data_IF_058692181387
#
_entry.id   IF_058692181387
#
_cell.length_a   1.000
_cell.length_b   1.000
_cell.length_c   1.000
_cell.angle_alpha   90.00
_cell.angle_beta   90.00
_cell.angle_gamma   90.00
#
_symmetry.space_group_name_H-M   'P 1'
#
loop_
_entity.id
_entity.type
_entity.pdbx_description
1 polymer ?
#
# COMPACT_ATOMS: atom_id res chain seq x y z
N UNK A 1 2.90 4.49 0.48
CA UNK A 1 3.19 5.77 1.55
C UNK A 1 4.73 6.11 1.45
N UNK A 2 5.56 5.56 1.21
CA UNK A 2 7.01 5.51 0.71
C UNK A 2 7.36 6.52 -0.73
N UNK A 3 6.35 5.81 -1.37
CA UNK A 3 6.93 5.97 -2.70
C UNK A 3 6.13 7.47 -2.71
N UNK A 4 5.21 7.85 -2.10
CA UNK A 4 4.16 9.19 -1.89
C UNK A 4 5.06 10.23 -1.38
N UNK A 5 5.64 9.93 -0.15
CA UNK A 5 6.54 10.83 0.32
C UNK A 5 7.92 10.96 -0.11
N UNK A 6 8.23 10.10 -0.72
CA UNK A 6 9.47 10.52 -1.78
C UNK A 6 9.15 11.70 -2.78
N UNK A 7 7.67 11.43 -3.64
CA UNK A 7 7.40 12.42 -5.04
C UNK A 7 7.48 13.86 -4.12
N UNK A 8 6.56 13.80 -2.77
CA UNK A 8 6.78 14.86 -1.70
C UNK A 8 7.88 15.42 -1.37
N UNK A 9 8.53 14.65 -1.23
CA UNK A 9 10.56 15.35 -0.71
C UNK A 9 10.93 16.09 -2.04
N UNK A 10 10.57 15.58 -3.41
CA UNK A 10 11.30 15.92 -4.51
C UNK A 10 10.36 17.11 -5.38
N UNK A 11 9.16 17.45 -4.62
CA UNK A 11 8.32 18.35 -5.21
C UNK A 11 8.07 17.94 -6.75
N UNK A 12 8.21 18.99 -7.61
CA UNK A 12 7.93 19.21 -9.20
C UNK A 12 8.74 17.57 -10.19
N UNK A 13 9.89 17.92 -9.32
CA UNK A 13 11.26 16.89 -10.12
C UNK A 13 10.19 15.60 -9.65
N UNK A 14 9.47 15.05 -8.66
CA UNK A 14 9.00 13.71 -8.57
C UNK A 14 8.07 12.98 -9.06
N UNK A 15 7.16 13.80 -9.59
CA UNK A 15 6.39 13.65 -10.96
C UNK A 15 7.05 13.98 -12.17
N UNK A 16 8.40 14.39 -12.77
CA UNK A 16 8.52 14.59 -13.96
C UNK A 16 9.70 12.96 -14.29
N UNK A 17 9.79 12.61 -15.64
CA UNK A 17 9.75 11.06 -15.63
C UNK A 17 11.36 11.02 -15.84
N UNK A 18 12.13 12.34 -15.78
CA UNK A 18 13.90 12.61 -16.01
C UNK A 18 14.58 11.97 -14.20
N UNK A 19 13.60 11.23 -13.39
CA UNK A 19 14.25 10.75 -12.32
C UNK A 19 13.63 9.71 -12.42
N UNK A 20 13.74 8.79 -10.98
CA UNK A 20 13.54 7.36 -10.55
C UNK A 20 12.24 7.19 -10.02
N UNK A 21 12.12 8.43 -9.19
CA UNK A 21 11.27 8.82 -8.21
C UNK A 21 9.46 8.33 -9.23
N UNK A 22 9.11 9.41 -9.81
CA UNK A 22 7.78 8.80 -10.69
C UNK A 22 7.25 7.73 -10.81
N UNK A 23 8.58 6.77 -11.95
CA UNK A 23 8.33 5.47 -12.32
C UNK A 23 8.32 4.55 -11.13
N UNK A 24 8.96 4.63 -9.54
CA UNK A 24 8.51 3.54 -8.68
C UNK A 24 7.07 4.03 -7.93
N UNK A 25 6.92 5.50 -8.08
CA UNK A 25 5.31 5.76 -7.19
C UNK A 25 4.04 4.97 -8.27
N UNK A 26 4.62 5.22 -9.56
CA UNK A 26 3.39 4.64 -10.45
C UNK A 26 3.46 2.86 -10.32
N UNK A 27 4.79 2.09 -9.85
CA UNK A 27 4.89 0.69 -9.87
C UNK A 27 4.59 0.45 -8.49
N UNK A 28 4.30 1.66 -7.35
CA UNK A 28 3.87 1.20 -6.26
C UNK A 28 2.22 1.24 -6.28
N UNK A 29 1.85 2.17 -7.47
CA UNK A 29 0.26 2.51 -7.27
C UNK A 29 -0.50 0.85 -7.89
N UNK A 30 0.53 0.65 -8.80
CA UNK A 30 0.29 -0.50 -9.67
C UNK A 30 -0.33 -1.80 -8.57
N UNK A 31 0.47 -1.73 -8.08
CA UNK A 31 0.18 -3.40 -7.23
C UNK A 31 -0.51 -2.88 -5.85
N UNK A 32 -1.32 -1.57 -5.61
CA UNK A 32 -2.62 -1.55 -4.88
C UNK A 32 -3.61 -2.12 -5.57
N UNK A 33 -3.71 -2.78 -6.95
CA UNK A 33 -4.89 -3.22 -7.35
C UNK A 33 -4.75 -4.32 -8.33
N UNK A 34 -3.32 -4.18 -8.67
CA UNK A 34 -2.91 -5.92 -8.83
C UNK A 34 -2.81 -7.44 -7.44
N UNK A 35 -2.53 -8.19 -8.32
CA UNK A 35 -3.12 -9.12 -7.19
C UNK A 35 -3.90 -9.09 -5.82
N UNK A 36 -5.14 -8.37 -6.18
CA UNK A 36 -6.30 -8.06 -5.37
C UNK A 36 -6.28 -6.65 -5.08
N UNK A 37 -7.21 -5.81 -5.12
CA UNK A 37 -7.15 -4.90 -3.92
C UNK A 37 -6.63 -5.62 -2.47
N UNK A 38 -6.66 -4.48 -1.51
CA UNK A 38 -6.60 -4.21 -0.21
C UNK A 38 -8.35 -4.79 0.45
N UNK A 39 -9.16 -4.32 -0.10
CA UNK A 39 -10.75 -4.92 -0.09
C UNK A 39 -11.21 -6.21 -0.40
N UNK A 40 -10.72 -6.39 -1.45
CA UNK A 40 -10.14 -7.97 -1.66
C UNK A 40 -9.58 -9.00 -0.97
N UNK A 41 -8.41 -8.45 -0.54
CA UNK A 41 -7.78 -9.24 0.41
C UNK A 41 -7.89 -9.10 1.80
N UNK A 42 -8.22 -8.53 2.57
CA UNK A 42 -8.93 -8.15 3.65
C UNK A 42 -10.43 -9.37 4.11
N UNK A 43 -11.38 -9.03 2.49
CA UNK A 43 -11.80 -10.32 2.46
C UNK A 43 -11.81 -11.59 2.85
N UNK A 44 -10.67 -11.65 1.77
CA UNK A 44 -10.99 -13.30 1.68
C UNK A 44 -10.14 -13.93 2.87
N UNK A 45 -9.03 -12.72 3.30
CA UNK A 45 -8.46 -13.10 4.46
C UNK A 45 -9.47 -13.54 6.13
N UNK A 46 -10.28 -12.35 6.26
CA UNK A 46 -11.49 -12.62 7.22
C UNK A 46 -12.05 -13.75 6.67
N UNK A 47 -12.56 -13.90 5.47
CA UNK A 47 -13.30 -15.24 5.59
C UNK A 47 -12.28 -16.84 6.35
N UNK A 48 -11.23 -16.26 6.37
CA UNK A 48 -10.44 -17.28 6.80
C UNK A 48 -10.31 -17.30 8.11
N UNK A 49 -10.48 -16.23 8.96
CA UNK A 49 -10.20 -16.24 10.36
C UNK A 49 -11.32 -16.72 11.08
N UNK A 50 -11.23 -17.08 12.21
CA UNK A 50 -12.60 -17.57 13.34
C UNK A 50 -13.41 -16.45 13.92
N UNK A 51 -14.23 -17.07 14.10
CA UNK A 51 -15.23 -16.05 14.43
C UNK A 51 -14.66 -15.26 16.07
N UNK A 52 -14.50 -15.78 16.65
CA UNK A 52 -13.39 -15.70 18.08
C UNK A 52 -11.84 -15.52 18.15
N UNK A 53 -11.60 -14.70 17.57
CA UNK A 53 -10.27 -14.28 17.68
C UNK A 53 -10.28 -13.98 19.23
N UNK A 54 -8.77 -14.33 19.83
CA UNK A 54 -8.91 -13.90 21.36
C UNK A 54 -8.43 -12.54 21.00
N UNK A 55 -8.87 -11.72 21.62
CA UNK A 55 -8.34 -9.79 21.60
C UNK A 55 -6.83 -10.25 22.21
N UNK A 56 -6.07 -9.89 21.35
CA UNK A 56 -4.67 -9.60 21.38
C UNK A 56 -4.06 -8.68 22.36
N UNK A 57 -3.89 -9.16 23.75
CA UNK A 57 -3.29 -8.55 24.94
C UNK A 57 -2.41 -7.59 24.30
N UNK A 58 -1.68 -7.71 23.31
CA UNK A 58 -0.10 -6.82 23.20
C UNK A 58 -0.81 -5.67 22.22
N UNK A 59 -2.06 -5.28 22.13
CA UNK A 59 -2.52 -3.90 21.39
C UNK A 59 -2.96 -2.68 22.48
N UNK A 60 -2.47 -2.93 23.74
CA UNK A 60 -2.41 -1.83 24.37
C UNK A 60 -1.08 -1.34 25.29
#
# INVERSE_FOLDING_TARGET
>A
RAAEEAVQIHGGLGFMEDGPVARFYRDAKILTIGEGTSEVQRLVIGRRLPSELPRLSWLE
#
